data_IF_740390066568
#
_entry.id   IF_740390066568
#
_cell.length_a   1.000
_cell.length_b   1.000
_cell.length_c   1.000
_cell.angle_alpha   90.00
_cell.angle_beta   90.00
_cell.angle_gamma   90.00
#
_symmetry.space_group_name_H-M   'P 1'
#
loop_
_entity.id
_entity.type
_entity.pdbx_description
1 polymer ?
#
# COMPACT_ATOMS: atom_id res chain seq x y z
N UNK A 1 -0.98 23.59 0.60
CA UNK A 1 -1.57 23.05 -0.25
C UNK A 1 -0.13 22.02 -0.43
N UNK A 2 -1.12 20.70 -0.31
CA UNK A 2 -0.57 18.86 -0.01
C UNK A 2 0.18 19.02 -1.53
N UNK A 3 1.14 18.29 -1.89
CA UNK A 3 1.39 18.02 -3.46
C UNK A 3 1.68 16.56 -3.44
N UNK A 4 2.43 15.95 -1.81
CA UNK A 4 2.48 14.41 -2.03
C UNK A 4 2.10 14.04 -0.68
N UNK A 5 1.75 12.66 -1.53
CA UNK A 5 1.33 11.67 -0.14
C UNK A 5 2.12 10.51 -0.12
N UNK A 6 2.99 9.88 0.99
CA UNK A 6 3.72 8.30 0.84
C UNK A 6 2.69 7.62 1.96
N UNK A 7 2.25 6.60 1.03
CA UNK A 7 1.29 5.75 2.25
C UNK A 7 2.59 4.19 2.52
N UNK A 8 2.38 4.21 3.83
CA UNK A 8 3.24 2.81 4.56
C UNK A 8 2.35 1.91 4.92
N UNK A 9 2.13 0.37 4.35
CA UNK A 9 1.50 -0.52 4.85
C UNK A 9 2.45 -1.20 5.71
N UNK A 10 1.34 -1.54 7.08
CA UNK A 10 2.30 -2.12 8.19
C UNK A 10 0.93 -3.44 8.10
N UNK A 11 1.82 -4.45 7.42
CA UNK A 11 1.13 -5.21 7.27
C UNK A 11 1.50 -7.01 8.40
N UNK A 12 0.78 -7.12 9.13
CA UNK A 12 0.85 -8.46 9.99
C UNK A 12 0.90 -9.72 8.92
N UNK A 13 1.63 -10.50 8.82
CA UNK A 13 1.50 -11.61 8.28
C UNK A 13 2.30 -12.72 8.13
N UNK A 14 2.40 -14.26 7.91
CA UNK A 14 3.59 -14.98 7.67
C UNK A 14 4.91 -14.64 6.69
N UNK A 15 5.83 -14.68 6.59
CA UNK A 15 6.86 -14.52 5.19
C UNK A 15 6.25 -14.96 3.77
N UNK A 16 5.57 -16.53 4.04
CA UNK A 16 5.08 -17.52 3.04
C UNK A 16 3.83 -16.38 2.48
N UNK A 17 3.53 -15.86 2.83
CA UNK A 17 2.50 -14.84 1.86
C UNK A 17 3.17 -13.64 0.80
N UNK A 18 4.60 -13.31 1.49
CA UNK A 18 4.78 -12.17 0.48
C UNK A 18 4.41 -12.13 -1.14
N UNK A 19 5.04 -12.87 -2.07
CA UNK A 19 4.48 -12.62 -3.04
C UNK A 19 3.18 -12.33 -3.24
N UNK A 20 2.02 -12.83 -2.49
CA UNK A 20 1.05 -12.55 -2.76
C UNK A 20 0.49 -11.35 -2.33
N UNK A 21 1.29 -10.58 -1.04
CA UNK A 21 0.86 -8.99 -0.65
C UNK A 21 1.95 -7.97 -2.02
N UNK A 22 3.32 -8.54 -2.76
CA UNK A 22 3.67 -8.15 -3.49
C UNK A 22 2.75 -7.64 -4.85
N UNK A 23 2.07 -8.86 -5.26
CA UNK A 23 0.83 -8.95 -6.59
C UNK A 23 -0.22 -7.99 -6.26
N UNK A 24 -0.97 -7.80 -4.89
CA UNK A 24 -1.98 -7.14 -4.53
C UNK A 24 -1.44 -5.81 -4.48
N UNK A 25 -0.09 -5.72 -4.00
CA UNK A 25 0.02 -4.14 -3.57
C UNK A 25 0.44 -3.64 -4.68
N UNK A 26 1.26 -4.25 -6.12
CA UNK A 26 0.94 -3.85 -7.43
C UNK A 26 -0.27 -3.27 -7.86
N UNK A 27 -1.19 -3.67 -7.39
CA UNK A 27 -2.86 -3.61 -8.36
C UNK A 27 -3.90 -2.70 -7.19
N UNK A 28 -3.61 -2.94 -6.29
CA UNK A 28 -5.13 -2.38 -5.46
C UNK A 28 -4.90 -0.84 -4.98
N UNK A 29 -4.18 0.36 -5.44
CA UNK A 29 -4.53 1.02 -5.83
C UNK A 29 -5.39 1.67 -6.98
N UNK A 30 -5.53 0.83 -7.63
CA UNK A 30 -6.91 0.86 -8.74
C UNK A 30 -8.41 0.74 -8.24
N UNK A 31 -8.09 -0.31 -6.87
CA UNK A 31 -9.92 -0.22 -6.41
C UNK A 31 -9.97 0.94 -4.94
N UNK A 32 -8.82 1.64 -4.77
CA UNK A 32 -8.68 2.22 -3.48
C UNK A 32 -9.37 3.21 -3.74
N UNK A 33 -10.53 3.95 -2.86
CA UNK A 33 -11.29 5.04 -3.18
C UNK A 33 -10.20 6.29 -3.02
N UNK A 34 -9.69 6.28 -2.22
CA UNK A 34 -8.27 7.37 -1.38
C UNK A 34 -7.66 7.91 -2.81
N UNK A 35 -7.00 6.37 -3.15
CA UNK A 35 -5.98 7.08 -4.32
C UNK A 35 -7.26 7.40 -5.87
N UNK A 36 -8.17 7.15 -5.79
CA UNK A 36 -8.99 7.44 -7.47
C UNK A 36 -9.62 9.08 -7.29
N UNK A 37 -9.88 9.15 -5.47
CA UNK A 37 -10.41 10.58 -5.90
C UNK A 37 -9.01 11.60 -5.85
N UNK A 38 -8.02 11.18 -5.50
CA UNK A 38 -6.31 12.24 -4.80
C UNK A 38 -5.68 12.12 -6.09
N UNK A 39 -5.24 11.08 -6.68
CA UNK A 39 -4.43 11.17 -7.09
C UNK A 39 -3.97 12.14 -8.79
N UNK A 40 -5.43 12.54 -9.34
CA UNK A 40 -4.96 13.87 -9.94
C UNK A 40 -4.67 15.21 -10.07
N UNK A 41 -4.79 15.15 -8.39
CA UNK A 41 -3.95 16.71 -7.60
C UNK A 41 -2.99 16.37 -6.76
N UNK A 42 -2.85 15.16 -6.41
CA UNK A 42 -1.33 14.74 -5.70
C UNK A 42 -0.62 13.48 -6.04
N UNK A 43 0.56 13.99 -6.14
CA UNK A 43 1.44 12.51 -6.36
C UNK A 43 1.38 11.52 -5.08
N UNK A 44 0.94 10.37 -5.39
CA UNK A 44 0.77 9.29 -4.10
C UNK A 44 1.97 8.15 -4.86
N UNK A 45 2.43 7.97 -3.65
CA UNK A 45 3.31 6.51 -3.57
C UNK A 45 3.19 5.90 -2.77
N UNK A 46 2.99 4.25 -2.49
CA UNK A 46 2.96 3.51 -1.57
C UNK A 46 4.06 2.37 -1.44
N UNK A 47 4.08 2.02 -0.35
CA UNK A 47 5.67 0.99 0.30
C UNK A 47 4.34 0.28 1.53
N UNK A 48 5.42 -1.18 1.18
CA UNK A 48 4.58 -1.81 2.53
C UNK A 48 6.09 -2.63 3.39
N UNK A 49 5.42 -2.72 4.50
CA UNK A 49 6.32 -3.49 5.63
C UNK A 49 5.53 -4.66 6.06
N UNK A 50 6.13 -5.96 5.65
CA UNK A 50 5.71 -7.04 6.37
C UNK A 50 6.36 -7.46 7.56
N UNK A 51 5.28 -7.44 8.79
CA UNK A 51 5.70 -7.65 10.34
C UNK A 51 5.54 -9.52 10.40
N UNK A 52 6.10 -10.47 11.03
CA UNK A 52 6.38 -11.40 11.27
C UNK A 52 4.43 -11.26 12.61
N UNK A 53 3.39 -12.40 12.45
CA UNK A 53 2.14 -12.31 13.60
C UNK A 53 3.62 -12.68 14.88
N UNK A 54 2.81 -11.90 16.08
CA UNK A 54 3.41 -12.01 17.19
C UNK A 54 3.14 -13.59 17.93
N UNK A 55 3.58 -14.43 18.65
CA UNK A 55 3.49 -15.55 19.08
C UNK A 55 2.29 -15.33 19.79
#
# INVERSE_FOLDING_TARGET
MIRRIHVIYHLTAPEAVRETVERVHAMHHQYCPVYRSLHTAIEITTEYHLHPPEL
#
